data_IF_101194060694
#
_entry.id   IF_101194060694
#
_cell.length_a   1.000
_cell.length_b   1.000
_cell.length_c   1.000
_cell.angle_alpha   90.00
_cell.angle_beta   90.00
_cell.angle_gamma   90.00
#
_symmetry.space_group_name_H-M   'P 1'
#
loop_
_entity.id
_entity.type
_entity.pdbx_description
1 polymer ?
#
# COMPACT_ATOMS: atom_id res chain seq x y z
N UNK A 1 9.02 36.18 -6.10
CA UNK A 1 7.47 36.27 -6.91
C UNK A 1 7.80 35.79 -8.07
N UNK A 2 6.85 35.08 -8.45
CA UNK A 2 6.64 34.32 -9.91
C UNK A 2 5.62 34.89 -10.71
N UNK A 3 5.63 34.63 -12.27
CA UNK A 3 4.55 34.32 -12.79
C UNK A 3 3.70 34.00 -13.05
N UNK A 4 1.98 34.20 -13.03
CA UNK A 4 0.75 33.83 -12.82
C UNK A 4 0.87 33.12 -11.53
N UNK A 5 0.99 33.67 -10.53
CA UNK A 5 0.96 33.23 -9.20
C UNK A 5 -0.43 33.82 -8.34
N UNK A 6 -1.37 33.10 -7.87
CA UNK A 6 -1.98 33.40 -7.22
C UNK A 6 -1.72 32.82 -5.35
N UNK A 7 -2.01 34.07 -5.12
CA UNK A 7 -1.86 33.67 -3.26
C UNK A 7 -3.60 34.53 -2.95
N UNK A 8 -4.48 33.60 -2.65
CA UNK A 8 -5.99 33.90 -2.43
C UNK A 8 -6.35 34.01 -0.68
N UNK A 9 -5.64 32.57 0.11
CA UNK A 9 -5.90 32.40 1.19
C UNK A 9 -5.47 33.34 2.03
N UNK A 10 -5.67 33.49 3.23
CA UNK A 10 -6.20 34.25 4.18
C UNK A 10 -4.13 33.69 4.36
N UNK A 11 -2.81 34.37 4.56
CA UNK A 11 -2.02 34.41 4.81
C UNK A 11 -1.41 33.19 4.00
N UNK A 12 -2.07 33.63 2.67
CA UNK A 12 -1.52 32.18 1.37
C UNK A 12 0.18 32.47 0.92
N UNK A 13 0.86 31.88 0.68
CA UNK A 13 1.79 32.01 -0.19
C UNK A 13 1.83 31.50 -1.19
N UNK A 14 2.29 32.14 -2.32
CA UNK A 14 2.49 31.16 -3.86
C UNK A 14 3.62 32.12 -4.68
N UNK A 15 4.51 31.12 -4.71
CA UNK A 15 5.91 31.35 -5.21
C UNK A 15 6.27 30.29 -6.58
N UNK A 16 6.75 30.80 -7.97
CA UNK A 16 7.08 29.82 -9.21
C UNK A 16 6.03 30.55 -10.52
N UNK A 17 5.89 29.38 -10.83
CA UNK A 17 4.92 29.56 -12.33
C UNK A 17 3.68 29.10 -12.44
N UNK A 18 2.34 29.61 -12.45
CA UNK A 18 0.93 29.26 -12.39
C UNK A 18 1.16 28.67 -11.20
N UNK A 19 0.92 28.93 -9.64
CA UNK A 19 1.16 28.26 -9.12
C UNK A 19 -0.17 28.78 -8.29
N UNK A 20 -0.53 28.41 -7.37
CA UNK A 20 -2.25 28.98 -6.57
C UNK A 20 -2.54 28.50 -5.22
N UNK A 21 -2.49 29.08 -4.27
CA UNK A 21 -2.09 28.56 -3.13
C UNK A 21 -3.64 29.89 -2.37
N UNK A 22 -4.98 29.13 -2.41
CA UNK A 22 -5.90 29.52 -2.18
C UNK A 22 -6.71 28.75 -0.85
N UNK A 23 -6.10 28.11 -0.06
CA UNK A 23 -6.53 27.44 1.57
C UNK A 23 -6.05 29.00 2.34
N UNK A 24 -6.27 28.69 3.28
CA UNK A 24 -6.07 29.63 4.14
C UNK A 24 -4.77 28.85 4.89
N UNK A 25 -3.45 29.65 5.43
CA UNK A 25 -2.42 29.43 5.66
C UNK A 25 -1.77 28.36 4.54
N UNK A 26 -2.05 28.95 3.50
CA UNK A 26 -1.77 27.41 2.67
C UNK A 26 -0.26 27.98 1.89
N UNK A 27 0.53 27.46 1.09
CA UNK A 27 1.80 27.39 0.71
C UNK A 27 2.23 26.85 -0.79
N UNK A 28 2.60 27.47 -1.79
CA UNK A 28 2.71 26.79 -2.96
C UNK A 28 4.23 27.12 -3.39
N UNK A 29 4.81 26.01 -4.13
CA UNK A 29 6.03 26.39 -4.92
C UNK A 29 6.40 25.68 -5.97
N UNK A 30 6.81 26.01 -7.21
CA UNK A 30 7.11 25.51 -8.26
C UNK A 30 6.20 26.01 -9.48
N UNK A 31 6.29 25.02 -10.18
CA UNK A 31 5.22 25.17 -11.75
C UNK A 31 3.85 24.18 -11.35
N UNK A 32 2.98 25.07 -11.89
CA UNK A 32 1.43 23.99 -12.18
C UNK A 32 1.01 23.73 -10.62
N UNK A 33 1.79 24.18 -9.47
CA UNK A 33 1.10 23.52 -7.93
C UNK A 33 -0.19 24.44 -7.71
N UNK A 34 -1.21 23.19 -6.53
CA UNK A 34 -1.92 24.08 -6.48
C UNK A 34 -1.97 23.68 -4.62
N UNK A 35 -3.04 24.14 -3.75
CA UNK A 35 -2.85 24.36 -2.51
C UNK A 35 -4.24 24.89 -2.14
N UNK A 36 -5.21 24.08 -2.01
CA UNK A 36 -6.58 24.64 -1.90
C UNK A 36 -7.05 24.18 -0.62
N UNK A 37 -6.64 23.77 0.24
CA UNK A 37 -6.72 23.01 1.50
C UNK A 37 -6.49 24.12 2.45
N UNK A 38 -7.02 23.95 3.55
CA UNK A 38 -6.50 25.35 5.20
C UNK A 38 -5.55 24.12 5.29
N UNK A 39 -3.93 24.98 5.93
CA UNK A 39 -3.28 24.73 6.07
C UNK A 39 -2.28 24.10 5.40
N UNK A 40 -2.52 24.05 3.75
CA UNK A 40 -2.25 22.85 2.96
C UNK A 40 -0.68 23.20 2.35
N UNK A 41 0.41 22.15 1.55
CA UNK A 41 1.59 22.59 1.19
C UNK A 41 1.34 21.80 -0.24
N UNK A 42 1.89 22.49 -1.33
CA UNK A 42 2.52 22.11 -2.81
C UNK A 42 3.37 22.29 -3.29
N UNK A 43 4.18 21.62 -3.29
CA UNK A 43 5.75 22.02 -3.90
C UNK A 43 5.95 20.93 -5.06
N UNK A 44 6.49 21.43 -6.15
CA UNK A 44 6.98 21.25 -6.87
C UNK A 44 6.84 21.10 -8.75
N UNK A 45 5.66 20.18 -9.62
CA UNK A 45 5.42 19.97 -10.78
C UNK A 45 4.15 19.50 -10.92
N UNK A 46 2.75 20.32 -11.37
CA UNK A 46 1.93 19.87 -11.47
C UNK A 46 0.98 19.58 -10.06
N UNK A 47 2.08 19.23 -9.00
CA UNK A 47 1.68 19.03 -7.27
C UNK A 47 -0.01 19.85 -7.04
N UNK A 48 -0.74 18.67 -6.34
CA UNK A 48 -2.64 19.23 -5.55
C UNK A 48 -2.20 18.79 -4.09
N UNK A 49 -2.82 19.54 -4.02
CA UNK A 49 -2.55 19.92 -2.14
C UNK A 49 -4.37 20.25 -2.08
N UNK A 50 -5.10 19.62 -1.96
CA UNK A 50 -6.79 20.18 -2.14
C UNK A 50 -7.42 19.82 -0.55
N UNK A 51 -7.09 19.21 0.36
CA UNK A 51 -7.68 18.75 1.81
C UNK A 51 -6.91 19.30 2.86
N UNK A 52 -7.55 19.66 3.68
CA UNK A 52 -7.21 20.27 5.09
C UNK A 52 -5.82 19.61 5.51
N UNK A 53 -4.81 20.30 5.85
CA UNK A 53 -3.82 20.06 6.71
C UNK A 53 -3.07 19.00 5.21
N UNK A 54 -3.41 18.96 4.01
CA UNK A 54 -2.70 17.85 3.34
C UNK A 54 -1.49 18.38 2.73
N UNK A 55 -0.41 17.73 2.43
CA UNK A 55 1.06 18.09 1.75
C UNK A 55 1.25 17.38 0.77
N UNK A 56 1.53 17.59 -0.56
CA UNK A 56 2.23 17.25 -1.85
C UNK A 56 3.30 17.78 -2.32
N UNK A 57 4.20 16.76 -2.68
CA UNK A 57 5.48 16.91 -2.80
C UNK A 57 5.95 16.25 -4.29
N UNK A 58 6.61 17.09 -5.01
CA UNK A 58 7.59 15.92 -6.69
C UNK A 58 6.72 16.44 -7.79
N UNK A 59 6.62 15.48 -8.34
CA UNK A 59 5.46 15.67 -9.65
C UNK A 59 4.31 15.27 -9.66
N UNK A 60 3.04 16.09 -10.09
CA UNK A 60 1.93 15.27 -10.56
C UNK A 60 1.08 14.69 -9.01
N UNK A 61 2.18 14.55 -8.43
CA UNK A 61 0.87 13.89 -6.78
C UNK A 61 0.05 14.56 -6.36
N UNK A 62 -1.07 13.86 -6.07
CA UNK A 62 -2.49 14.78 -5.03
C UNK A 62 -2.38 14.31 -3.74
N UNK A 63 -2.93 15.23 -3.20
CA UNK A 63 -3.01 15.00 -1.75
C UNK A 63 -5.14 15.69 -1.34
N UNK A 64 -5.63 14.28 -1.41
CA UNK A 64 -6.93 15.05 -1.56
C UNK A 64 -8.17 15.09 -0.61
N UNK A 65 -7.77 14.42 0.84
CA UNK A 65 -8.33 14.70 1.85
C UNK A 65 -8.14 15.37 2.94
N UNK A 66 -8.44 15.04 4.40
CA UNK A 66 -8.10 15.26 5.54
C UNK A 66 -6.87 14.79 6.07
N UNK A 67 -5.74 15.64 6.04
CA UNK A 67 -4.40 15.11 7.00
C UNK A 67 -3.72 13.80 5.92
N UNK A 68 -3.20 14.46 4.94
CA UNK A 68 -2.70 13.59 3.84
C UNK A 68 -0.76 14.22 3.84
N UNK A 69 -0.32 12.96 3.19
CA UNK A 69 1.16 12.66 2.99
C UNK A 69 1.19 12.29 1.34
N UNK A 70 1.67 13.14 0.10
CA UNK A 70 2.18 12.41 -0.92
C UNK A 70 3.83 13.21 -1.27
N UNK A 71 4.22 11.84 -1.61
CA UNK A 71 5.87 12.77 -2.11
C UNK A 71 6.67 11.59 -3.41
N UNK A 72 7.09 12.43 -4.19
CA UNK A 72 7.45 11.76 -5.58
C UNK A 72 6.74 12.02 -7.35
N UNK A 73 6.66 10.78 -7.74
CA UNK A 73 6.07 11.10 -9.04
C UNK A 73 4.49 10.10 -9.20
N UNK A 74 3.67 11.21 -9.19
CA UNK A 74 2.42 10.89 -9.87
C UNK A 74 1.51 9.53 -8.45
N UNK A 75 1.96 10.20 -7.58
CA UNK A 75 1.31 9.26 -6.21
C UNK A 75 -0.04 10.27 -5.80
N UNK A 76 -0.85 9.65 -5.27
CA UNK A 76 -2.19 9.96 -5.21
C UNK A 76 -2.32 9.35 -3.18
N UNK A 77 -2.60 10.17 -2.36
CA UNK A 77 -3.39 9.74 -1.26
C UNK A 77 -4.53 10.41 -1.34
N UNK A 78 -5.78 9.68 -0.72
CA UNK A 78 -6.95 10.12 -0.75
C UNK A 78 -8.01 9.41 0.18
N UNK A 79 -7.41 8.70 0.85
CA UNK A 79 -8.14 8.00 2.19
C UNK A 79 -7.70 8.84 3.56
N UNK A 80 -8.47 8.99 4.35
CA UNK A 80 -8.40 10.02 5.39
C UNK A 80 -7.16 9.58 6.24
N UNK A 81 -5.84 10.36 7.02
CA UNK A 81 -4.74 9.91 7.01
C UNK A 81 -3.67 9.02 6.59
N UNK A 82 -3.83 9.18 5.14
CA UNK A 82 -3.33 8.46 3.99
C UNK A 82 -2.16 8.79 3.86
N UNK A 83 -0.88 8.13 3.84
CA UNK A 83 0.26 8.13 3.08
C UNK A 83 0.28 7.83 1.95
N UNK A 84 1.26 8.43 0.62
CA UNK A 84 1.76 7.80 -0.50
C UNK A 84 3.16 8.43 -1.00
N UNK A 85 3.81 7.85 -0.78
CA UNK A 85 5.39 7.82 -1.42
C UNK A 85 5.76 7.24 -2.80
N UNK A 86 6.78 7.60 -3.29
CA UNK A 86 7.30 7.05 -4.17
C UNK A 86 7.02 7.49 -5.81
N UNK A 87 6.89 6.39 -6.30
CA UNK A 87 5.49 6.43 -7.94
C UNK A 87 4.86 5.43 -8.37
N UNK A 88 4.04 6.55 -8.50
CA UNK A 88 2.41 5.69 -9.00
C UNK A 88 1.99 4.85 -7.10
N UNK A 89 2.28 5.15 -6.59
CA UNK A 89 1.43 4.98 -5.37
C UNK A 89 -0.11 5.69 -5.15
N UNK A 90 -0.65 4.37 -4.41
CA UNK A 90 -2.14 4.88 -4.13
C UNK A 90 -2.44 4.88 -3.01
N UNK A 91 -2.54 5.61 -1.73
CA UNK A 91 -2.97 5.32 -0.41
C UNK A 91 -4.79 5.63 -0.90
N UNK A 92 -5.53 4.82 -0.50
CA UNK A 92 -7.05 5.48 -0.58
C UNK A 92 -7.54 4.45 0.36
N UNK A 93 -7.37 3.59 1.41
CA UNK A 93 -7.80 3.47 2.56
C UNK A 93 -7.59 4.54 3.77
N UNK A 94 -8.75 4.67 4.89
CA UNK A 94 -8.26 5.61 5.51
C UNK A 94 -7.06 4.91 6.19
N UNK A 95 -6.08 5.32 7.31
CA UNK A 95 -4.87 5.15 7.68
C UNK A 95 -3.83 4.57 7.01
N UNK A 96 -3.99 4.39 5.63
CA UNK A 96 -3.46 3.26 4.83
C UNK A 96 -2.09 4.14 4.82
N UNK A 97 -1.24 3.39 3.95
CA UNK A 97 0.36 3.97 3.61
C UNK A 97 0.65 3.06 2.49
N UNK A 98 1.04 3.63 1.08
CA UNK A 98 1.44 3.35 0.04
C UNK A 98 3.00 3.66 -0.40
N UNK A 99 3.92 2.47 -0.15
CA UNK A 99 5.36 3.26 -0.24
C UNK A 99 5.93 2.32 -1.45
N UNK A 100 6.92 2.98 -2.62
CA UNK A 100 7.81 2.66 -3.47
C UNK A 100 6.93 2.79 -5.04
N UNK A 101 6.71 1.28 -5.73
CA UNK A 101 6.65 1.79 -7.16
C UNK A 101 5.42 1.05 -7.62
N UNK A 102 4.25 1.57 -8.15
CA UNK A 102 3.19 1.14 -8.00
C UNK A 102 2.41 0.15 -6.93
N UNK A 103 2.24 0.81 -5.51
CA UNK A 103 1.76 0.49 -4.59
C UNK A 103 0.12 0.98 -4.62
N UNK A 104 -0.21 -0.45 -4.31
CA UNK A 104 -2.23 0.37 -3.90
C UNK A 104 -2.43 -0.52 -2.55
N UNK A 105 -2.58 0.71 -1.51
CA UNK A 105 -3.00 0.46 -0.02
C UNK A 105 -4.78 1.03 -0.09
N UNK A 106 -6.00 0.14 -0.36
CA UNK A 106 -7.35 0.81 -0.73
C UNK A 106 -7.83 0.01 0.47
N UNK A 107 -7.68 -0.74 1.57
CA UNK A 107 -7.67 -1.07 2.68
C UNK A 107 -7.86 -0.33 3.98
N UNK A 108 -8.37 -0.29 4.53
CA UNK A 108 -8.90 0.46 6.13
C UNK A 108 -7.14 0.25 6.76
N UNK A 109 -6.74 0.98 7.38
CA UNK A 109 -5.30 0.67 8.13
C UNK A 109 -4.39 -0.48 7.48
N UNK A 110 -4.28 -0.16 5.44
CA UNK A 110 -3.40 -0.88 5.17
C UNK A 110 -2.04 -0.41 4.98
N UNK A 111 -1.08 -1.49 4.89
CA UNK A 111 0.54 -1.19 4.24
C UNK A 111 0.43 -1.57 3.30
N UNK A 112 1.21 -1.21 1.94
CA UNK A 112 1.25 -1.62 0.84
C UNK A 112 3.08 -1.06 0.61
N UNK A 113 3.51 -2.07 0.64
CA UNK A 113 5.25 -1.26 0.31
C UNK A 113 5.95 -2.30 -0.91
N UNK A 114 7.01 -1.52 -1.46
CA UNK A 114 7.56 -2.33 -2.44
C UNK A 114 7.59 -1.88 -3.89
N UNK A 115 7.47 -2.99 -4.65
CA UNK A 115 6.93 -2.87 -6.27
C UNK A 115 5.42 -3.46 -6.57
N UNK A 116 4.52 -3.25 -6.83
CA UNK A 116 3.22 -3.52 -7.55
C UNK A 116 2.82 -4.52 -6.66
N UNK A 117 3.08 -4.15 -5.01
CA UNK A 117 2.09 -4.52 -3.93
C UNK A 117 1.05 -4.23 -3.91
N UNK A 118 0.08 -4.98 -3.16
CA UNK A 118 -1.57 -5.02 -3.30
C UNK A 118 -2.03 -4.89 -1.56
N UNK A 119 -2.50 -4.28 -1.45
CA UNK A 119 -3.20 -4.45 0.18
C UNK A 119 -4.46 -4.08 -0.08
N UNK A 120 -5.17 -4.65 -0.28
CA UNK A 120 -7.36 -4.29 -0.27
C UNK A 120 -7.93 -4.32 0.49
N UNK A 121 -7.71 -5.13 1.97
CA UNK A 121 -8.92 -5.49 2.75
C UNK A 121 -8.62 -4.52 4.19
N UNK A 122 -9.33 -5.00 5.32
CA UNK A 122 -8.88 -4.02 6.37
C UNK A 122 -7.91 -4.70 7.22
N UNK A 123 -6.81 -3.89 8.02
CA UNK A 123 -5.56 -4.11 8.39
C UNK A 123 -4.95 -5.46 7.69
N UNK A 124 -4.14 -4.10 6.55
CA UNK A 124 -3.27 -5.66 5.94
C UNK A 124 -1.90 -5.14 6.01
N UNK A 125 -0.88 -5.76 5.38
CA UNK A 125 0.42 -5.85 5.11
C UNK A 125 0.88 -6.71 4.11
N UNK A 126 1.14 -5.69 3.07
CA UNK A 126 1.80 -6.56 1.56
C UNK A 126 3.18 -5.76 1.01
N UNK A 127 4.07 -6.69 1.51
CA UNK A 127 5.52 -6.07 1.74
C UNK A 127 6.22 -6.78 0.24
N UNK A 128 6.81 -6.23 -0.84
CA UNK A 128 8.09 -7.03 -1.80
C UNK A 128 7.81 -6.87 -2.96
N UNK A 129 7.36 -7.87 -3.87
CA UNK A 129 7.55 -8.03 -5.15
C UNK A 129 6.40 -8.09 -5.39
N UNK A 130 5.22 -7.61 -6.48
CA UNK A 130 3.88 -8.41 -6.70
C UNK A 130 3.53 -8.93 -5.54
N UNK A 131 3.31 -8.49 -4.03
CA UNK A 131 2.67 -9.30 -2.84
C UNK A 131 1.06 -8.87 -2.95
N UNK A 132 0.16 -9.86 -2.56
CA UNK A 132 -1.24 -9.19 -2.59
C UNK A 132 -1.94 -9.75 -1.25
N UNK A 133 -2.38 -8.95 0.08
CA UNK A 133 -3.24 -9.07 0.75
C UNK A 133 -4.19 -8.85 0.62
N UNK A 134 -5.30 -9.82 0.21
CA UNK A 134 -6.50 -9.79 0.32
C UNK A 134 -7.70 -10.24 1.62
N UNK A 135 -7.15 -11.12 2.15
CA UNK A 135 -7.95 -11.46 3.51
C UNK A 135 -8.13 -10.74 4.28
N UNK A 136 -9.45 -10.56 5.45
CA UNK A 136 -9.36 -9.41 6.52
C UNK A 136 -8.28 -9.98 7.36
N UNK A 137 -7.11 -9.03 8.18
CA UNK A 137 -6.30 -9.20 9.21
C UNK A 137 -5.29 -10.00 8.41
N UNK A 138 -4.98 -10.06 7.01
CA UNK A 138 -4.02 -11.32 6.31
C UNK A 138 -2.51 -9.90 5.77
N UNK A 139 -1.40 -11.11 6.02
CA UNK A 139 0.11 -10.49 5.26
C UNK A 139 0.55 -11.45 4.48
N UNK A 140 0.87 -10.64 2.91
CA UNK A 140 1.60 -11.26 2.30
C UNK A 140 3.35 -10.37 1.86
N UNK A 141 4.15 -11.15 2.72
CA UNK A 141 5.57 -10.50 1.94
C UNK A 141 6.58 -11.74 1.32
N UNK A 142 7.07 -10.73 0.39
CA UNK A 142 8.12 -11.38 -0.43
C UNK A 142 7.99 -11.72 -1.50
N UNK A 143 7.89 -12.32 -2.36
CA UNK A 143 8.04 -12.16 -4.29
C UNK A 143 6.82 -13.35 -4.84
N UNK A 144 5.82 -12.33 -5.38
CA UNK A 144 4.59 -13.22 -5.80
C UNK A 144 3.61 -13.50 -4.56
N UNK A 145 3.67 -13.27 -3.31
CA UNK A 145 3.04 -14.17 -1.92
C UNK A 145 1.47 -13.44 -2.22
N UNK A 146 0.57 -14.30 -1.83
CA UNK A 146 -0.76 -13.84 -1.51
C UNK A 146 -1.43 -14.63 -0.75
N UNK A 147 -1.70 -13.43 0.38
CA UNK A 147 -2.66 -13.94 1.59
C UNK A 147 -4.22 -13.28 1.47
N UNK A 148 -4.82 -14.59 1.31
CA UNK A 148 -6.05 -14.42 0.52
C UNK A 148 -7.60 -15.09 1.76
N UNK A 149 -7.13 -15.67 2.49
CA UNK A 149 -8.48 -15.77 3.65
C UNK A 149 -7.88 -14.73 4.86
N UNK A 150 -9.31 -14.73 5.88
CA UNK A 150 -8.81 -14.49 7.02
C UNK A 150 -8.22 -14.57 7.41
N UNK A 151 -7.53 -13.45 8.15
CA UNK A 151 -6.13 -13.91 8.78
C UNK A 151 -5.08 -14.24 8.58
N UNK A 152 -4.97 -15.16 7.28
CA UNK A 152 -3.79 -15.54 6.38
C UNK A 152 -2.52 -14.77 6.93
N UNK A 153 -1.28 -15.35 6.60
CA UNK A 153 -0.12 -15.08 6.09
C UNK A 153 0.60 -15.60 5.25
N UNK A 154 1.08 -15.09 4.23
CA UNK A 154 2.02 -15.95 3.28
C UNK A 154 3.19 -14.88 3.44
N UNK A 155 4.50 -15.74 3.66
CA UNK A 155 5.89 -15.22 3.35
C UNK A 155 6.68 -16.57 2.43
N UNK A 156 7.51 -15.59 1.85
CA UNK A 156 8.23 -16.38 0.78
C UNK A 156 8.27 -16.16 -0.68
N UNK A 157 8.41 -16.97 -1.45
CA UNK A 157 8.54 -16.87 -2.88
C UNK A 157 7.33 -17.68 -3.57
N UNK A 158 6.47 -17.28 -4.02
CA UNK A 158 5.33 -17.30 -4.92
C UNK A 158 4.65 -18.66 -3.90
N UNK A 159 4.27 -17.85 -2.83
CA UNK A 159 3.63 -18.65 -1.97
C UNK A 159 2.03 -17.78 -2.03
N UNK A 160 1.20 -19.29 -1.80
CA UNK A 160 -0.17 -19.06 -1.29
C UNK A 160 -0.84 -19.33 0.09
N UNK A 161 -1.67 -18.51 0.46
CA UNK A 161 -2.41 -18.86 2.01
C UNK A 161 -3.56 -18.61 2.05
N UNK A 162 -4.04 -19.58 2.25
CA UNK A 162 -5.47 -19.17 3.18
C UNK A 162 -6.14 -19.54 4.80
N UNK A 163 -4.48 -19.96 4.81
CA UNK A 163 -4.19 -19.82 6.45
C UNK A 163 -3.05 -19.49 6.69
N UNK A 164 -2.02 -20.57 7.05
CA UNK A 164 0.15 -20.10 6.89
C UNK A 164 0.80 -20.80 6.40
N UNK A 165 1.17 -19.69 4.85
CA UNK A 165 2.56 -20.64 4.18
C UNK A 165 3.85 -19.60 4.02
N UNK A 166 4.50 -20.27 4.14
CA UNK A 166 5.47 -19.84 4.47
C UNK A 166 7.07 -20.99 3.73
N UNK A 167 8.09 -20.14 2.83
CA UNK A 167 8.96 -20.84 2.01
C UNK A 167 8.88 -20.43 0.18
N UNK A 168 8.73 -21.53 -0.58
CA UNK A 168 9.16 -20.86 -2.02
C UNK A 168 7.87 -22.25 -2.40
N UNK A 169 7.05 -21.17 -3.57
CA UNK A 169 6.30 -22.19 -3.64
C UNK A 169 5.58 -23.12 -3.45
N UNK A 170 4.82 -22.54 -1.56
CA UNK A 170 4.25 -23.44 -0.71
C UNK A 170 2.55 -22.93 -1.48
N UNK A 171 1.54 -23.82 -0.98
CA UNK A 171 0.33 -23.54 -0.39
C UNK A 171 -0.40 -23.89 0.50
N UNK A 172 -1.04 -22.91 1.38
CA UNK A 172 -1.64 -23.41 2.47
C UNK A 172 -3.43 -23.33 2.29
N UNK A 173 -3.82 -24.74 1.76
CA UNK A 173 -5.46 -24.35 0.99
C UNK A 173 -6.54 -24.77 2.20
N UNK A 174 -6.38 -25.66 3.24
CA UNK A 174 -7.07 -26.03 4.13
C UNK A 174 -7.32 -25.03 5.38
N UNK A 175 -8.35 -24.86 6.15
CA UNK A 175 -8.72 -24.15 7.18
C UNK A 175 -7.49 -24.50 8.65
N UNK A 176 -7.35 -23.48 8.71
CA UNK A 176 -5.97 -23.51 10.34
C UNK A 176 -4.78 -24.45 9.73
N UNK A 177 -4.39 -24.85 8.12
CA UNK A 177 -3.69 -25.26 7.70
C UNK A 177 -2.27 -24.29 7.82
N UNK A 178 -1.25 -25.62 8.01
CA UNK A 178 0.26 -25.01 7.47
C UNK A 178 0.91 -25.51 6.78
N UNK A 179 1.57 -25.02 5.64
CA UNK A 179 2.45 -25.48 4.79
C UNK A 179 3.82 -24.38 4.70
N UNK A 180 4.98 -25.31 4.48
CA UNK A 180 6.35 -24.48 4.73
C UNK A 180 7.58 -25.32 4.31
N UNK A 181 8.33 -24.56 3.45
CA UNK A 181 9.50 -25.45 3.29
C UNK A 181 9.38 -25.17 1.21
N UNK A 182 9.68 -25.55 0.50
CA UNK A 182 10.12 -26.03 -1.13
C UNK A 182 8.86 -26.69 -1.73
N UNK A 183 7.68 -26.49 -2.25
CA UNK A 183 7.09 -26.93 -2.89
C UNK A 183 5.88 -27.76 -2.27
N UNK A 184 5.86 -27.30 -1.31
CA UNK A 184 5.10 -27.82 -0.13
C UNK A 184 3.21 -27.77 0.55
N UNK A 185 2.73 -28.64 0.17
CA UNK A 185 0.98 -28.28 -0.02
C UNK A 185 0.05 -28.53 1.32
N UNK A 186 -0.75 -27.90 2.19
CA UNK A 186 -1.72 -28.29 3.03
C UNK A 186 -2.99 -27.69 2.90
N UNK A 187 -3.36 -29.42 2.08
CA UNK A 187 -4.83 -28.92 1.41
C UNK A 187 -5.99 -29.43 2.18
N UNK A 188 -6.06 -29.74 3.40
CA UNK A 188 -6.60 -30.36 4.43
C UNK A 188 -7.37 -29.78 5.13
N UNK A 189 -8.24 -29.31 5.64
CA UNK A 189 -8.29 -28.76 6.85
C UNK A 189 -7.67 -29.12 7.84
N UNK A 190 -6.97 -28.30 8.66
CA UNK A 190 -5.53 -28.64 10.33
C UNK A 190 -4.62 -29.45 9.66
N UNK A 191 -4.37 -28.59 8.51
CA UNK A 191 -3.21 -30.00 8.36
C UNK A 191 -1.89 -29.54 7.92
N UNK A 192 -0.95 -30.04 8.06
CA UNK A 192 0.48 -29.36 8.07
C UNK A 192 1.24 -30.21 7.12
N UNK A 193 2.03 -29.49 6.22
CA UNK A 193 2.94 -30.15 5.24
C UNK A 193 4.10 -29.31 5.46
N UNK A 194 5.41 -29.95 5.47
CA UNK A 194 6.60 -29.51 6.06
C UNK A 194 7.73 -30.13 5.18
N UNK A 195 8.81 -29.39 4.66
CA UNK A 195 9.60 -29.99 3.54
C UNK A 195 9.75 -29.68 2.45
N UNK A 196 10.41 -30.41 1.51
CA UNK A 196 10.42 -30.56 -0.25
C UNK A 196 9.35 -31.37 -0.43
N UNK A 197 8.92 -30.83 -1.68
CA UNK A 197 7.34 -31.62 -2.19
C UNK A 197 6.50 -32.24 -1.40
N UNK A 198 6.46 -31.57 0.12
CA UNK A 198 5.55 -32.63 0.94
C UNK A 198 3.69 -32.39 0.44
N UNK A 199 3.08 -32.74 0.90
CA UNK A 199 1.50 -32.98 0.53
C UNK A 199 0.62 -33.63 1.43
N UNK A 200 0.20 -32.95 1.99
CA UNK A 200 -0.89 -33.20 3.64
C UNK A 200 -2.30 -32.72 2.84
N UNK A 201 -2.81 -34.15 2.62
CA UNK A 201 -4.28 -33.77 1.52
C UNK A 201 -5.18 -33.86 2.55
N UNK A 202 -5.32 -34.75 3.40
CA UNK A 202 -6.54 -34.85 4.36
C UNK A 202 -6.67 -34.13 5.47
N UNK A 203 -8.10 -34.10 5.92
CA UNK A 203 -7.82 -33.60 7.12
C UNK A 203 -7.29 -34.38 8.39
N UNK A 204 -6.83 -32.90 9.27
CA UNK A 204 -5.53 -33.46 10.34
C UNK A 204 -4.50 -34.32 9.71
N UNK A 205 -4.00 -34.11 8.78
CA UNK A 205 -2.94 -34.82 8.02
C UNK A 205 -1.43 -34.12 8.09
N UNK A 206 -0.53 -35.35 8.37
CA UNK A 206 0.39 -34.27 8.82
C UNK A 206 1.68 -35.38 7.64
N UNK A 207 2.04 -34.11 7.07
CA UNK A 207 3.25 -34.64 6.09
C UNK A 207 4.48 -34.00 6.03
N UNK A 208 5.59 -34.63 6.21
CA UNK A 208 6.86 -34.46 6.72
C UNK A 208 8.01 -34.54 6.17
N UNK A 209 9.18 -33.66 5.90
CA UNK A 209 10.44 -34.48 4.98
C UNK A 209 10.28 -34.50 3.42
N UNK A 210 11.44 -35.10 2.64
CA UNK A 210 10.69 -35.02 1.48
C UNK A 210 9.58 -35.72 0.22
N UNK A 211 8.81 -35.55 -0.30
CA UNK A 211 8.08 -36.57 -0.58
C UNK A 211 8.49 -36.76 -1.95
#
# INVERSE_FOLDING_TARGET
MGERTEAQGTRAVATGYATKAMGENSFTAGENTQAEGRNSVATGYKTKATGTNAAAFGEGSEATGVVYFTAGLNNKASGQSSTALGNLSQATGAASFAGGLRTEASGVASTAMGDSTKATGVIFTAMGWKTEASGQQSTAIGTLSKASAHSSFAAGSETEAYSLATGNNTESVGENSFSGGLRSQAIGDSSLAFGVDSKAKGRYAVALGEG
#
